data_IF_681539274206
#
_entry.id   IF_681539274206
#
_cell.length_a   1.000
_cell.length_b   1.000
_cell.length_c   1.000
_cell.angle_alpha   90.00
_cell.angle_beta   90.00
_cell.angle_gamma   90.00
#
_symmetry.space_group_name_H-M   'P 1'
#
loop_
_entity.id
_entity.type
_entity.pdbx_description
1 polymer ?
#
# COMPACT_ATOMS: atom_id res chain seq x y z
N UNK A 1 -12.02 9.50 31.50
CA UNK A 1 -11.39 9.44 30.09
C UNK A 1 -11.17 8.40 29.09
N UNK A 2 -11.64 8.67 28.20
CA UNK A 2 -12.11 7.65 26.92
C UNK A 2 -10.51 7.10 26.26
N UNK A 3 -10.37 5.85 26.06
CA UNK A 3 -9.27 5.08 25.76
C UNK A 3 -9.48 4.84 24.11
N UNK A 4 -8.17 5.02 23.79
CA UNK A 4 -8.23 4.63 22.56
C UNK A 4 -9.20 5.87 21.57
N UNK A 5 -9.72 7.09 21.76
CA UNK A 5 -11.05 7.30 20.92
C UNK A 5 -10.46 8.13 19.86
N UNK A 6 -10.96 7.97 18.50
CA UNK A 6 -10.91 8.23 17.43
C UNK A 6 -10.11 9.73 17.05
N UNK A 7 -9.68 10.11 16.22
CA UNK A 7 -8.80 11.78 15.94
C UNK A 7 -10.21 12.48 15.37
N UNK A 8 -11.08 11.65 14.69
CA UNK A 8 -12.20 12.42 14.10
C UNK A 8 -13.18 12.54 15.31
N UNK A 9 -13.43 11.50 16.55
CA UNK A 9 -14.13 11.95 17.41
C UNK A 9 -14.02 12.98 18.33
N UNK A 10 -12.97 13.32 18.76
CA UNK A 10 -12.17 14.34 19.34
C UNK A 10 -12.78 15.44 19.40
N UNK A 11 -12.90 15.95 20.65
CA UNK A 11 -13.80 17.78 20.88
C UNK A 11 -12.85 17.92 22.27
N UNK A 12 -12.55 19.63 21.88
CA UNK A 12 -12.00 20.24 22.75
C UNK A 12 -12.56 19.65 24.33
N UNK A 13 -11.45 19.60 25.18
CA UNK A 13 -11.99 19.29 26.79
C UNK A 13 -11.95 17.87 26.54
N UNK A 14 -12.10 17.06 26.08
CA UNK A 14 -11.89 15.34 26.02
C UNK A 14 -10.82 15.19 26.98
N UNK A 15 -10.80 14.62 28.13
CA UNK A 15 -9.79 13.66 28.31
C UNK A 15 -9.22 12.51 27.93
N UNK A 16 -8.22 12.21 26.95
CA UNK A 16 -8.01 10.74 26.18
C UNK A 16 -6.89 10.53 27.02
N UNK A 17 -6.32 8.78 27.22
CA UNK A 17 -5.29 7.94 26.70
C UNK A 17 -5.41 6.91 25.99
N UNK A 18 -4.44 6.71 24.89
CA UNK A 18 -4.62 6.03 23.78
C UNK A 18 -3.36 6.21 23.45
N UNK A 19 -3.06 5.06 21.88
CA UNK A 19 -1.69 5.08 21.02
C UNK A 19 -2.44 5.62 19.72
N UNK A 20 -1.65 6.51 19.32
CA UNK A 20 -1.45 7.39 17.87
C UNK A 20 -0.09 6.91 17.18
N UNK A 21 -0.03 7.71 15.95
CA UNK A 21 1.01 7.69 15.33
C UNK A 21 1.58 8.92 15.44
N UNK A 22 3.04 9.26 15.76
CA UNK A 22 3.23 10.43 16.01
C UNK A 22 3.97 10.91 14.67
N UNK A 23 3.08 12.34 13.97
CA UNK A 23 3.20 12.17 12.76
C UNK A 23 4.11 13.50 12.40
N UNK A 24 4.68 13.91 13.09
CA UNK A 24 5.93 14.80 13.66
C UNK A 24 5.95 15.26 14.96
N UNK A 25 7.50 15.78 15.43
CA UNK A 25 8.07 15.95 16.58
C UNK A 25 9.06 16.96 16.39
N UNK A 26 9.00 18.22 16.98
CA UNK A 26 9.77 19.26 17.15
C UNK A 26 10.07 19.58 18.69
N UNK A 27 10.92 19.09 19.72
CA UNK A 27 11.43 19.69 20.81
C UNK A 27 11.60 21.36 20.20
N UNK A 28 11.17 21.85 21.30
CA UNK A 28 11.44 23.45 21.28
C UNK A 28 11.53 24.03 22.53
N UNK A 29 12.18 25.41 22.97
CA UNK A 29 12.15 25.94 24.06
C UNK A 29 11.21 27.27 23.77
N UNK A 30 10.37 27.42 25.01
CA UNK A 30 9.36 28.57 25.50
C UNK A 30 10.14 30.17 25.40
N UNK A 31 9.55 31.31 25.33
CA UNK A 31 10.34 32.29 25.56
C UNK A 31 10.63 32.44 27.30
N UNK A 32 10.16 31.64 28.35
CA UNK A 32 10.51 31.66 29.37
C UNK A 32 11.52 30.56 29.68
N UNK A 33 12.07 30.26 28.59
CA UNK A 33 13.22 29.31 29.08
C UNK A 33 12.94 28.06 29.11
N UNK A 34 11.56 27.27 29.62
CA UNK A 34 11.19 25.89 29.50
C UNK A 34 11.06 25.52 28.35
N UNK A 35 11.36 24.20 28.27
CA UNK A 35 11.12 23.10 26.77
C UNK A 35 9.36 22.52 26.73
N UNK A 36 9.41 22.32 25.55
CA UNK A 36 8.09 21.95 25.15
C UNK A 36 8.25 21.14 24.01
N UNK A 37 7.31 20.25 23.79
CA UNK A 37 7.27 19.40 22.19
C UNK A 37 5.92 19.85 21.58
N UNK A 38 6.23 20.30 20.12
CA UNK A 38 5.37 20.49 19.20
C UNK A 38 5.47 19.73 17.94
N UNK A 39 4.24 19.12 17.51
CA UNK A 39 3.91 18.71 16.69
C UNK A 39 2.51 17.77 15.94
N UNK A 40 2.26 16.56 15.69
CA UNK A 40 0.92 15.97 15.20
C UNK A 40 0.97 14.85 15.32
N UNK A 41 -0.10 14.16 16.06
CA UNK A 41 -1.03 12.83 16.42
C UNK A 41 -1.82 12.48 14.67
N UNK A 42 -1.64 11.36 14.25
CA UNK A 42 -2.47 10.76 13.80
C UNK A 42 -3.33 9.25 13.93
N UNK A 43 -4.46 8.71 13.57
CA UNK A 43 -4.71 7.12 13.40
C UNK A 43 -5.42 7.24 11.89
N UNK A 44 -6.23 6.33 11.81
CA UNK A 44 -6.76 5.80 10.22
C UNK A 44 -7.58 6.93 10.30
N UNK A 45 -8.61 7.47 11.33
CA UNK A 45 -9.48 8.34 11.06
C UNK A 45 -9.21 10.43 10.68
N UNK A 46 -8.01 10.76 10.93
CA UNK A 46 -7.20 11.88 10.76
C UNK A 46 -5.98 12.33 11.37
N UNK A 47 -5.99 13.74 11.89
CA UNK A 47 -4.84 13.99 12.52
C UNK A 47 -5.13 15.28 13.54
N UNK A 48 -4.35 15.40 14.65
CA UNK A 48 -4.75 16.43 15.33
C UNK A 48 -2.86 17.16 15.60
N UNK A 49 -3.47 18.35 16.37
CA UNK A 49 -2.16 18.96 16.61
C UNK A 49 -1.69 18.59 18.33
N UNK A 50 0.03 18.06 18.40
CA UNK A 50 0.28 17.73 19.44
C UNK A 50 0.85 18.99 20.01
N UNK A 51 0.90 19.13 21.65
CA UNK A 51 1.92 20.19 22.25
C UNK A 51 1.76 19.73 23.67
N UNK A 52 3.43 19.56 24.07
CA UNK A 52 3.48 18.77 25.52
C UNK A 52 4.17 19.70 25.93
N UNK A 53 3.65 20.60 27.71
CA UNK A 53 4.81 21.62 27.99
C UNK A 53 5.64 21.04 28.57
N UNK A 54 6.66 21.57 29.30
CA UNK A 54 7.76 20.98 30.33
C UNK A 54 8.21 19.74 29.90
N UNK A 55 8.36 19.56 28.46
CA UNK A 55 9.19 18.28 27.95
C UNK A 55 10.15 17.95 28.22
N UNK A 56 10.52 16.98 28.19
CA UNK A 56 12.44 16.69 28.56
C UNK A 56 12.43 15.23 28.19
N UNK A 57 11.75 14.41 27.35
CA UNK A 57 11.56 13.19 27.03
C UNK A 57 12.58 13.20 25.93
N UNK A 58 12.71 12.09 25.17
CA UNK A 58 13.73 12.05 24.09
C UNK A 58 12.86 11.93 22.70
N UNK A 59 11.72 12.03 22.57
CA UNK A 59 11.15 12.05 20.83
C UNK A 59 11.77 13.74 20.40
N UNK A 60 11.55 12.98 18.88
CA UNK A 60 12.01 13.73 18.19
C UNK A 60 11.90 13.61 16.49
N UNK A 61 12.49 14.54 15.33
CA UNK A 61 12.02 14.13 14.34
C UNK A 61 12.31 12.81 13.98
N UNK A 62 13.60 12.11 14.42
CA UNK A 62 13.90 10.69 14.17
C UNK A 62 12.64 9.62 15.02
N UNK A 63 11.86 9.94 15.42
CA UNK A 63 10.66 8.97 15.60
C UNK A 63 9.16 9.21 15.13
N UNK A 64 9.29 10.35 14.36
CA UNK A 64 8.13 10.16 12.99
C UNK A 64 7.57 8.82 12.33
N UNK A 65 6.44 8.95 12.33
CA UNK A 65 5.78 7.07 12.36
C UNK A 65 6.21 6.16 12.86
N UNK A 66 6.41 6.76 14.14
CA UNK A 66 6.25 5.44 15.45
C UNK A 66 5.01 5.79 15.99
N UNK A 67 4.97 4.40 16.77
CA UNK A 67 3.41 4.65 17.42
C UNK A 67 4.10 5.41 18.94
N UNK A 68 3.12 6.14 19.20
CA UNK A 68 3.15 6.85 20.80
C UNK A 68 1.64 6.27 21.42
N UNK A 69 2.34 6.50 22.76
CA UNK A 69 1.10 6.06 24.13
C UNK A 69 0.99 7.83 24.52
N UNK A 70 -0.20 8.44 24.11
CA UNK A 70 -0.47 9.63 24.71
C UNK A 70 -1.52 9.74 26.14
N UNK A 71 -2.00 10.44 27.09
CA UNK A 71 -2.41 10.92 27.85
C UNK A 71 -2.32 12.18 28.16
N UNK A 72 -3.69 13.22 27.73
CA UNK A 72 -3.89 14.85 27.75
C UNK A 72 -5.48 14.63 27.53
N UNK A 73 -5.43 15.98 27.71
CA UNK A 73 -6.89 16.92 27.29
C UNK A 73 -6.50 17.49 25.78
N UNK A 74 -7.78 16.72 25.30
CA UNK A 74 -8.20 17.34 23.73
C UNK A 74 -8.43 19.41 23.50
N UNK A 75 -7.14 19.95 23.32
CA UNK A 75 -7.13 21.34 23.17
C UNK A 75 -5.51 21.22 22.84
N UNK A 76 -5.48 19.94 22.21
CA UNK A 76 -3.59 20.19 22.00
C UNK A 76 -2.67 20.58 22.83
N UNK A 77 -3.14 19.74 23.95
CA UNK A 77 -2.18 19.86 25.42
C UNK A 77 -1.91 18.25 25.90
N UNK A 78 -0.85 17.36 25.65
CA UNK A 78 -0.69 16.48 26.16
C UNK A 78 -0.22 16.60 27.40
N UNK A 79 -0.81 15.43 28.47
CA UNK A 79 0.26 15.57 30.07
C UNK A 79 0.97 14.65 29.61
N UNK A 80 1.35 13.60 29.11
CA UNK A 80 2.34 12.46 29.08
C UNK A 80 2.42 11.98 27.10
N UNK A 81 3.58 11.47 27.12
CA UNK A 81 3.91 11.05 25.57
C UNK A 81 5.27 10.09 25.85
N UNK A 82 4.82 9.09 25.15
CA UNK A 82 6.10 8.14 25.22
C UNK A 82 5.70 7.25 23.79
N UNK A 83 7.26 6.58 23.27
CA UNK A 83 7.18 5.78 22.18
C UNK A 83 6.24 4.36 22.86
N UNK A 84 5.74 3.94 22.14
CA UNK A 84 4.76 2.26 22.70
C UNK A 84 6.01 1.30 22.60
N UNK A 85 5.98 0.94 23.87
CA UNK A 85 6.47 -0.38 24.04
C UNK A 85 6.05 -1.58 23.37
N UNK A 86 7.33 -2.84 22.71
CA UNK A 86 6.81 -3.74 22.10
C UNK A 86 5.81 -4.88 22.72
N UNK A 87 5.47 -4.86 23.80
CA UNK A 87 4.34 -5.25 24.70
C UNK A 87 3.10 -4.48 25.24
N UNK A 88 3.47 -2.80 24.31
CA UNK A 88 2.02 -2.44 24.46
C UNK A 88 0.89 -3.38 23.63
N UNK A 89 -0.38 -3.20 24.04
CA UNK A 89 -1.68 -3.91 22.92
C UNK A 89 -2.08 -2.33 21.96
N UNK A 90 -1.10 -2.21 21.55
CA UNK A 90 -1.54 -1.51 20.05
C UNK A 90 -2.23 -2.14 19.11
N UNK A 91 -3.77 -1.95 18.70
CA UNK A 91 -4.43 -2.08 17.56
C UNK A 91 -3.87 -1.69 15.97
N UNK A 92 -2.98 -2.24 15.12
CA UNK A 92 -2.57 -1.32 14.40
C UNK A 92 -3.82 -0.96 13.15
N UNK A 93 -4.82 -1.63 13.06
CA UNK A 93 -6.01 -1.27 12.26
C UNK A 93 -6.57 -0.29 12.73
N UNK A 94 -6.88 0.06 14.10
CA UNK A 94 -7.24 1.18 14.63
C UNK A 94 -6.36 3.17 14.19
N UNK A 95 -4.86 2.12 13.89
CA UNK A 95 -4.08 3.65 13.70
C UNK A 95 -3.87 3.90 12.12
N UNK A 96 -3.59 3.39 11.20
CA UNK A 96 -3.79 3.26 9.63
C UNK A 96 -4.54 2.35 8.85
N UNK A 97 -4.74 3.23 7.42
CA UNK A 97 -6.03 2.27 6.60
C UNK A 97 -5.81 0.94 6.53
N UNK A 98 -6.82 0.24 6.04
CA UNK A 98 -6.27 -1.19 5.88
C UNK A 98 -7.17 -1.57 4.62
N UNK A 99 -7.43 -2.42 4.03
CA UNK A 99 -7.91 -2.63 3.00
C UNK A 99 -9.58 -3.38 3.50
N UNK A 100 -10.49 -2.49 2.76
CA UNK A 100 -12.10 -2.39 3.17
C UNK A 100 -12.52 -3.91 2.41
N UNK A 101 -11.75 -5.10 3.02
CA UNK A 101 -12.17 -6.47 2.13
C UNK A 101 -11.32 -7.44 3.29
N UNK A 102 -12.08 -9.09 3.49
CA UNK A 102 -11.75 -10.21 3.80
C UNK A 102 -10.27 -10.68 3.11
N UNK A 103 -8.82 -10.02 4.18
CA UNK A 103 -7.80 -10.51 3.31
C UNK A 103 -7.59 -12.02 3.31
N UNK A 104 -8.21 -12.80 4.39
CA UNK A 104 -8.01 -14.20 4.12
C UNK A 104 -8.63 -15.12 3.22
N UNK A 105 -9.98 -14.72 3.04
CA UNK A 105 -10.83 -14.62 1.54
C UNK A 105 -10.03 -14.39 0.39
N UNK A 106 -9.47 -13.24 0.26
CA UNK A 106 -9.13 -12.69 -0.88
C UNK A 106 -7.65 -13.25 -1.53
N UNK A 107 -7.07 -13.88 -0.44
CA UNK A 107 -5.70 -14.93 -0.47
C UNK A 107 -6.38 -16.17 -1.07
N UNK A 108 -7.42 -16.61 -0.64
CA UNK A 108 -8.13 -18.17 -1.05
C UNK A 108 -8.24 -17.93 -2.43
N UNK A 109 -8.71 -17.00 -2.42
CA UNK A 109 -9.39 -16.21 -4.02
C UNK A 109 -8.12 -16.22 -5.06
N UNK A 110 -6.69 -15.84 -4.79
CA UNK A 110 -5.60 -16.06 -5.05
C UNK A 110 -5.67 -17.53 -5.85
N UNK A 111 -4.91 -18.34 -4.48
CA UNK A 111 -4.96 -19.42 -5.06
C UNK A 111 -5.68 -20.49 -6.40
N UNK A 112 -6.86 -19.99 -5.34
CA UNK A 112 -7.72 -20.47 -6.71
C UNK A 112 -7.51 -20.18 -8.20
N UNK A 113 -7.19 -18.44 -8.40
CA UNK A 113 -7.06 -18.08 -9.56
C UNK A 113 -5.27 -18.99 -10.13
N UNK A 114 -4.59 -19.03 -8.98
CA UNK A 114 -3.26 -20.01 -9.65
C UNK A 114 -3.69 -20.96 -9.61
N UNK A 115 -4.58 -21.92 -8.85
CA UNK A 115 -5.19 -23.25 -9.26
C UNK A 115 -5.66 -23.40 -10.96
N UNK A 116 -6.07 -22.19 -11.38
CA UNK A 116 -7.44 -22.07 -12.72
C UNK A 116 -6.14 -22.34 -13.55
N UNK A 117 -4.78 -21.97 -13.37
CA UNK A 117 -4.01 -21.58 -14.69
C UNK A 117 -3.82 -23.06 -15.02
N UNK A 118 -3.73 -23.45 -16.64
CA UNK A 118 -3.87 -24.39 -17.13
C UNK A 118 -2.09 -25.01 -17.79
N UNK A 119 -1.71 -23.74 -17.96
CA UNK A 119 -0.57 -23.89 -18.49
C UNK A 119 0.64 -24.69 -17.15
N UNK A 120 0.90 -25.72 -17.23
CA UNK A 120 1.90 -26.27 -15.89
C UNK A 120 2.94 -25.18 -15.43
N UNK A 121 3.85 -24.81 -16.58
CA UNK A 121 5.06 -24.28 -16.24
C UNK A 121 4.53 -22.64 -15.64
N UNK A 122 3.81 -22.00 -15.98
CA UNK A 122 3.45 -20.77 -15.58
C UNK A 122 2.56 -20.83 -13.86
N UNK A 123 1.74 -21.70 -13.92
CA UNK A 123 1.09 -22.21 -12.81
C UNK A 123 2.48 -22.73 -12.02
N UNK A 124 3.15 -23.46 -11.83
CA UNK A 124 4.00 -23.63 -11.04
C UNK A 124 5.60 -22.23 -10.70
N UNK A 125 5.73 -21.36 -11.26
CA UNK A 125 5.55 -20.30 -11.60
C UNK A 125 4.93 -19.13 -10.41
N UNK A 126 4.29 -19.08 -11.01
CA UNK A 126 3.52 -18.64 -10.00
C UNK A 126 3.05 -19.06 -8.32
N UNK A 127 2.57 -20.82 -8.02
CA UNK A 127 2.77 -21.05 -6.64
C UNK A 127 4.10 -20.91 -6.08
N UNK A 128 5.26 -21.22 -7.14
CA UNK A 128 6.26 -20.77 -6.28
C UNK A 128 6.60 -19.53 -5.70
N UNK A 129 6.11 -19.04 -6.45
CA UNK A 129 6.07 -16.93 -6.04
C UNK A 129 5.11 -16.31 -5.16
N UNK A 130 4.06 -16.84 -5.29
CA UNK A 130 2.76 -16.70 -4.27
C UNK A 130 3.43 -17.23 -3.12
N UNK A 131 3.83 -18.49 -3.12
CA UNK A 131 4.59 -19.44 -1.36
C UNK A 131 5.63 -18.55 -1.14
N UNK A 132 6.23 -17.97 -1.56
CA UNK A 132 7.88 -17.03 -1.81
C UNK A 132 7.35 -15.04 -0.91
N UNK A 133 6.13 -14.63 -1.42
CA UNK A 133 5.99 -13.48 -1.03
C UNK A 133 4.16 -13.14 -0.63
N UNK A 134 3.66 -14.13 -0.52
CA UNK A 134 2.08 -14.31 -0.22
C UNK A 134 2.14 -13.41 1.42
N UNK A 135 2.69 -13.65 2.12
CA UNK A 135 2.80 -12.78 3.56
C UNK A 135 3.07 -11.73 3.47
N UNK A 136 3.69 -11.15 2.72
CA UNK A 136 4.05 -10.14 2.18
C UNK A 136 2.97 -8.98 1.57
N UNK A 137 2.37 -9.97 0.38
CA UNK A 137 1.22 -9.61 -0.36
C UNK A 137 -0.11 -9.35 0.31
N UNK A 138 -0.09 -10.21 1.19
CA UNK A 138 -1.14 -9.88 2.27
C UNK A 138 -1.03 -8.60 3.15
N UNK A 139 -0.08 -8.33 3.85
CA UNK A 139 -0.06 -7.44 4.64
C UNK A 139 0.56 -5.69 4.07
N UNK A 140 1.05 -5.68 3.12
CA UNK A 140 1.84 -4.53 2.71
C UNK A 140 0.46 -3.69 1.30
N UNK A 141 0.93 -2.29 1.28
CA UNK A 141 0.25 -1.63 0.86
C UNK A 141 0.75 -1.58 -0.62
N UNK A 142 -0.19 -1.11 -2.08
CA UNK A 142 0.63 -1.18 -3.34
C UNK A 142 1.32 0.03 -3.66
N UNK A 143 0.67 1.22 -2.89
CA UNK A 143 2.10 2.22 -2.92
C UNK A 143 2.34 3.15 -1.70
N UNK A 144 3.29 3.67 -1.81
CA UNK A 144 3.47 4.59 -0.36
C UNK A 144 2.49 5.78 -0.16
N UNK A 145 1.88 6.83 -0.88
CA UNK A 145 1.01 7.47 -1.21
C UNK A 145 -0.45 7.82 -1.70
N UNK A 146 -0.75 6.94 -2.66
CA UNK A 146 -1.30 7.14 -4.18
C UNK A 146 -2.47 5.99 -3.52
N UNK A 147 -2.90 5.68 -4.84
CA UNK A 147 -4.35 4.36 -4.40
C UNK A 147 -3.43 2.81 -3.83
N UNK A 148 -4.27 2.57 -2.93
CA UNK A 148 -4.47 1.44 -2.35
C UNK A 148 -3.08 1.67 -1.23
N UNK A 149 -2.80 2.98 -0.42
CA UNK A 149 -1.60 2.76 0.29
C UNK A 149 -2.08 2.93 1.68
N UNK A 150 -2.62 1.37 1.89
CA UNK A 150 -3.37 1.13 3.04
C UNK A 150 -2.45 -0.44 2.92
N UNK A 151 -2.77 -0.93 4.39
CA UNK A 151 -2.30 -2.39 4.60
C UNK A 151 -3.42 -2.88 3.96
N UNK A 152 -2.78 -4.24 3.44
CA UNK A 152 -3.32 -5.33 2.13
C UNK A 152 -3.65 -4.42 0.64
N UNK A 153 -3.53 -3.09 0.94
CA UNK A 153 -3.60 -3.05 -0.65
C UNK A 153 -3.07 -3.54 -1.53
N UNK A 154 -2.32 -4.26 -1.84
CA UNK A 154 -1.05 -4.82 -3.04
C UNK A 154 -2.15 -6.05 -2.83
N UNK A 155 -2.54 -6.60 -1.84
CA UNK A 155 -3.83 -7.84 -1.86
C UNK A 155 -4.91 -7.46 -2.70
N UNK A 156 -5.58 -6.61 -2.14
CA UNK A 156 -6.95 -5.88 -3.05
C UNK A 156 -6.57 -5.72 -4.40
N UNK A 157 -5.40 -5.19 -4.69
CA UNK A 157 -5.30 -4.42 -6.04
C UNK A 157 -5.14 -5.76 -7.14
N UNK A 158 -4.10 -6.67 -6.30
CA UNK A 158 -3.85 -7.85 -7.33
C UNK A 158 -5.25 -8.81 -7.46
N UNK A 159 -6.03 -8.89 -6.39
CA UNK A 159 -7.21 -10.25 -6.61
C UNK A 159 -8.13 -9.18 -7.70
N UNK A 160 -8.46 -7.70 -7.35
CA UNK A 160 -9.02 -6.68 -8.85
C UNK A 160 -8.78 -6.82 -9.93
N UNK A 161 -7.48 -6.73 -9.96
CA UNK A 161 -6.88 -7.07 -11.44
C UNK A 161 -6.79 -8.58 -12.06
N UNK A 162 -6.91 -9.78 -10.63
CA UNK A 162 -7.17 -10.93 -11.52
C UNK A 162 -8.77 -11.25 -12.02
N UNK A 163 -9.18 -10.78 -11.49
CA UNK A 163 -11.04 -10.56 -11.77
C UNK A 163 -10.95 -9.81 -13.23
N UNK A 164 -10.61 -9.33 -13.60
CA UNK A 164 -10.48 -8.33 -14.72
C UNK A 164 -10.05 -9.06 -15.81
N UNK A 165 -8.56 -9.38 -15.62
CA UNK A 165 -7.96 -10.00 -16.39
C UNK A 165 -8.90 -11.58 -17.11
N UNK A 166 -9.16 -12.33 -16.03
CA UNK A 166 -9.94 -13.65 -16.19
C UNK A 166 -10.64 -13.18 -16.86
N UNK A 167 -11.77 -12.49 -16.91
CA UNK A 167 -13.02 -11.86 -17.52
C UNK A 167 -12.45 -11.79 -19.17
N UNK A 168 -11.31 -10.72 -19.07
CA UNK A 168 -10.73 -9.98 -20.55
C UNK A 168 -10.56 -11.06 -21.31
N UNK A 169 -9.58 -12.44 -20.40
CA UNK A 169 -9.31 -13.70 -21.29
C UNK A 169 -10.31 -14.34 -22.17
N UNK A 170 -11.42 -14.45 -21.04
CA UNK A 170 -12.71 -15.03 -21.77
C UNK A 170 -13.21 -14.42 -22.78
N UNK A 171 -13.35 -13.00 -22.59
CA UNK A 171 -13.81 -12.53 -24.13
C UNK A 171 -12.87 -12.46 -25.41
N UNK A 172 -11.41 -12.34 -25.36
CA UNK A 172 -10.49 -13.07 -26.09
C UNK A 172 -9.84 -13.58 -26.42
N UNK A 173 -10.47 -14.97 -26.28
CA UNK A 173 -9.88 -16.51 -26.16
C UNK A 173 -8.87 -16.94 -27.50
N UNK A 174 -9.26 -16.18 -28.34
CA UNK A 174 -8.47 -16.47 -29.84
C UNK A 174 -6.98 -15.93 -29.87
N UNK A 175 -6.86 -14.63 -29.09
CA UNK A 175 -5.90 -13.73 -28.96
C UNK A 175 -5.09 -13.82 -27.92
N UNK A 176 -5.77 -13.86 -26.24
CA UNK A 176 -4.84 -13.89 -25.09
C UNK A 176 -4.50 -15.44 -25.10
N UNK A 177 -3.35 -15.56 -24.05
CA UNK A 177 -2.72 -16.56 -23.32
C UNK A 177 -3.50 -16.36 -21.77
N UNK A 178 -4.52 -17.19 -21.51
CA UNK A 178 -4.92 -16.98 -19.72
C UNK A 178 -4.14 -17.06 -19.18
N UNK A 179 -2.92 -18.36 -19.28
CA UNK A 179 -2.30 -19.03 -18.50
C UNK A 179 -1.16 -17.83 -18.21
N UNK A 180 -0.49 -16.81 -19.07
CA UNK A 180 0.15 -15.88 -19.21
C UNK A 180 -0.19 -14.64 -18.38
N UNK A 181 -1.22 -14.52 -18.86
CA UNK A 181 -2.10 -13.43 -18.13
C UNK A 181 -2.18 -13.09 -16.85
N UNK A 182 -3.04 -13.88 -16.35
CA UNK A 182 -3.11 -14.42 -15.31
C UNK A 182 -1.99 -14.76 -13.82
N UNK A 183 -0.61 -15.79 -14.70
CA UNK A 183 0.58 -15.28 -14.37
C UNK A 183 1.00 -13.87 -14.39
N UNK A 184 1.08 -13.67 -14.87
CA UNK A 184 1.81 -12.03 -14.98
C UNK A 184 1.08 -10.99 -14.14
N UNK A 185 -0.47 -10.73 -14.06
CA UNK A 185 -0.85 -10.82 -13.20
C UNK A 185 -0.71 -10.75 -11.79
N UNK A 186 -0.81 -11.82 -11.61
CA UNK A 186 -0.15 -11.96 -10.07
C UNK A 186 1.05 -11.58 -9.34
N UNK A 187 2.24 -11.51 -10.64
CA UNK A 187 3.58 -11.24 -10.49
C UNK A 187 4.21 -9.99 -10.37
N UNK A 188 3.04 -9.27 -11.05
CA UNK A 188 4.06 -7.52 -11.76
C UNK A 188 4.47 -7.15 -10.94
N UNK A 189 3.48 -6.74 -9.35
CA UNK A 189 4.22 -5.85 -8.02
C UNK A 189 4.40 -6.30 -7.30
N UNK A 190 4.56 -7.89 -6.78
CA UNK A 190 5.25 -8.90 -5.61
C UNK A 190 6.52 -8.07 -4.93
N UNK A 191 7.32 -7.78 -5.83
CA UNK A 191 8.70 -7.45 -5.49
C UNK A 191 8.14 -5.86 -4.92
N UNK A 192 7.60 -5.19 -4.71
CA UNK A 192 7.63 -4.06 -3.77
C UNK A 192 7.83 -4.40 -1.99
N UNK A 193 7.39 -5.31 -1.96
CA UNK A 193 7.84 -6.15 -0.67
C UNK A 193 9.69 -5.25 -0.55
N UNK A 194 10.25 -5.86 -1.54
CA UNK A 194 11.73 -5.51 -1.29
C UNK A 194 11.81 -3.98 -1.58
N UNK A 195 10.91 -3.02 -2.71
CA UNK A 195 11.11 -2.16 -2.78
C UNK A 195 11.10 -0.66 -1.88
N UNK A 196 9.98 -0.86 -1.20
CA UNK A 196 9.64 -0.28 -0.15
C UNK A 196 10.43 -0.67 1.69
N UNK A 197 10.70 0.42 2.26
CA UNK A 197 11.02 0.41 3.47
C UNK A 197 9.81 0.64 4.68
N UNK A 198 9.22 0.08 5.07
CA UNK A 198 8.14 -0.24 5.78
C UNK A 198 8.31 0.47 7.18
N UNK A 199 7.23 0.78 8.01
CA UNK A 199 7.05 1.34 9.43
C UNK A 199 6.54 -0.17 10.41
N UNK A 200 6.50 0.33 11.31
CA UNK A 200 6.49 -0.45 12.57
C UNK A 200 4.69 -1.24 12.84
N UNK A 201 4.19 -0.66 12.10
CA UNK A 201 2.85 -0.68 11.21
C UNK A 201 2.26 -1.30 10.12
N UNK A 202 3.56 -1.24 9.00
CA UNK A 202 3.54 -1.95 7.97
C UNK A 202 3.29 -0.81 6.66
N UNK A 203 3.08 0.61 7.22
CA UNK A 203 2.80 1.44 5.78
C UNK A 203 3.73 1.76 5.41
N UNK A 204 4.52 1.94 4.01
CA UNK A 204 5.62 2.11 3.48
C UNK A 204 5.68 4.06 4.00
N UNK A 205 7.19 3.74 4.16
CA UNK A 205 7.55 4.96 4.64
C UNK A 205 8.80 5.80 3.61
N UNK A 206 9.49 4.98 3.18
CA UNK A 206 10.54 5.47 2.26
C UNK A 206 10.53 3.69 1.09
N UNK A 207 11.51 4.40 -0.04
CA UNK A 207 12.03 3.61 -0.64
C UNK A 207 13.37 2.81 0.10
N UNK A 208 13.74 1.40 -0.10
CA UNK A 208 15.06 0.43 0.06
C UNK A 208 16.31 1.65 -0.74
N UNK A 209 16.94 0.88 -0.39
CA UNK A 209 18.44 1.73 -1.17
C UNK A 209 18.61 0.25 -2.71
N UNK A 210 17.57 -0.79 -2.58
CA UNK A 210 17.71 -1.40 -4.04
C UNK A 210 16.44 -0.71 -4.57
N UNK A 211 15.36 -0.56 -4.16
CA UNK A 211 14.14 -0.36 -4.52
C UNK A 211 14.45 1.05 -5.27
N UNK A 212 15.54 2.07 -4.47
CA UNK A 212 16.09 3.52 -5.38
C UNK A 212 16.49 3.07 -6.64
N UNK A 213 17.32 2.07 -6.64
CA UNK A 213 18.32 1.48 -7.88
C UNK A 213 17.85 0.86 -9.18
N UNK A 214 16.58 -0.07 -8.14
CA UNK A 214 16.43 -1.04 -9.37
C UNK A 214 14.89 -0.79 -10.03
N UNK A 215 14.09 -0.34 -8.72
CA UNK A 215 12.81 -0.57 -8.84
C UNK A 215 12.04 -2.17 -8.35
N UNK A 216 11.10 -2.02 -8.74
CA UNK A 216 10.58 -3.33 -8.48
C UNK A 216 10.37 -4.12 -9.87
N UNK A 217 9.92 -3.29 -10.88
CA UNK A 217 9.91 -4.07 -12.25
C UNK A 217 11.29 -4.65 -12.72
N UNK A 218 12.43 -4.28 -12.10
CA UNK A 218 14.06 -5.08 -12.46
C UNK A 218 13.74 -5.90 -11.44
N UNK A 219 13.46 -6.36 -10.34
CA UNK A 219 13.26 -7.06 -8.81
C UNK A 219 12.33 -7.69 -9.22
N UNK A 220 11.05 -7.84 -9.46
CA UNK A 220 9.95 -8.66 -10.02
C UNK A 220 10.44 -9.58 -11.24
N UNK A 221 11.48 -8.81 -11.88
CA UNK A 221 11.70 -9.91 -13.47
C UNK A 221 12.72 -10.74 -13.00
N UNK A 222 13.53 -10.26 -12.42
CA UNK A 222 15.01 -11.02 -11.67
C UNK A 222 14.25 -12.10 -10.65
N UNK A 223 13.22 -12.30 -9.75
CA UNK A 223 12.46 -12.64 -8.75
C UNK A 223 12.01 -14.04 -9.63
N UNK A 224 11.02 -13.78 -10.89
CA UNK A 224 10.53 -14.49 -11.95
C UNK A 224 11.40 -15.17 -12.59
N UNK A 225 12.95 -15.05 -13.39
CA UNK A 225 13.54 -15.59 -13.87
C UNK A 225 14.16 -16.64 -12.98
N UNK A 226 14.43 -16.13 -12.08
CA UNK A 226 15.43 -17.35 -11.09
C UNK A 226 14.59 -18.37 -10.53
N UNK A 227 13.09 -17.79 -9.94
CA UNK A 227 12.35 -18.92 -9.84
C UNK A 227 12.08 -20.33 -10.89
N UNK A 228 12.01 -19.37 -12.34
CA UNK A 228 11.95 -20.34 -13.49
C UNK A 228 12.59 -20.88 -13.90
N UNK A 229 14.12 -20.90 -13.52
CA UNK A 229 15.15 -21.45 -13.89
C UNK A 229 15.45 -22.30 -12.93
N UNK A 230 15.27 -21.76 -11.62
CA UNK A 230 14.86 -23.02 -10.49
C UNK A 230 14.20 -24.16 -10.60
N UNK A 231 12.80 -23.98 -11.22
CA UNK A 231 12.10 -24.84 -11.53
C UNK A 231 12.09 -25.39 -13.17
N UNK A 232 13.17 -25.36 -13.92
CA UNK A 232 13.27 -25.91 -15.39
C UNK A 232 12.67 -25.27 -16.23
N UNK A 233 11.83 -24.02 -15.96
CA UNK A 233 10.78 -23.77 -17.03
C UNK A 233 11.78 -23.28 -18.06
N UNK A 234 10.84 -23.39 -19.74
CA UNK A 234 11.46 -23.45 -20.70
C UNK A 234 11.81 -21.38 -20.71
N UNK A 235 13.15 -21.65 -21.27
CA UNK A 235 13.45 -20.01 -21.49
C UNK A 235 12.61 -18.74 -22.41
N UNK A 236 11.81 -19.30 -23.30
CA UNK A 236 10.65 -18.36 -23.95
C UNK A 236 9.78 -18.01 -23.04
N UNK A 237 9.17 -19.28 -22.20
CA UNK A 237 8.09 -18.90 -21.34
C UNK A 237 8.60 -17.88 -20.34
N UNK A 238 9.95 -17.78 -19.06
CA UNK A 238 10.38 -17.29 -18.39
C UNK A 238 10.80 -15.76 -19.02
N UNK A 239 11.29 -15.53 -19.91
CA UNK A 239 11.35 -14.17 -21.06
C UNK A 239 9.56 -13.78 -21.09
N UNK A 240 8.61 -14.12 -21.33
CA UNK A 240 7.37 -13.93 -21.39
C UNK A 240 7.01 -12.92 -20.25
N UNK A 241 6.90 -13.80 -18.79
CA UNK A 241 6.74 -13.64 -17.39
C UNK A 241 7.61 -12.25 -17.56
N UNK A 242 8.61 -11.98 -17.59
CA UNK A 242 9.69 -11.25 -17.66
C UNK A 242 9.20 -9.82 -18.29
N UNK A 243 8.64 -9.93 -19.50
CA UNK A 243 8.11 -8.92 -20.45
C UNK A 243 7.25 -8.72 -19.64
N UNK A 244 6.00 -9.13 -19.12
CA UNK A 244 4.78 -9.02 -18.56
C UNK A 244 5.18 -7.53 -17.12
N UNK A 245 6.07 -8.48 -16.46
CA UNK A 245 6.68 -7.46 -15.75
C UNK A 245 7.19 -6.05 -15.83
N UNK A 246 8.51 -6.07 -16.64
CA UNK A 246 8.80 -5.11 -17.30
C UNK A 246 8.22 -4.16 -18.06
N UNK A 247 7.23 -4.50 -18.59
CA UNK A 247 6.27 -3.19 -19.51
C UNK A 247 5.07 -3.01 -18.87
N UNK A 248 4.69 -3.70 -17.27
CA UNK A 248 3.27 -3.52 -16.60
C UNK A 248 2.47 -1.90 -16.89
N UNK A 249 3.83 -0.89 -16.63
CA UNK A 249 3.52 0.61 -16.73
C UNK A 249 3.24 1.29 -17.71
N UNK A 250 3.66 0.27 -18.65
CA UNK A 250 3.31 0.64 -20.40
C UNK A 250 4.12 1.56 -20.91
N UNK A 251 4.05 2.69 -20.49
CA UNK A 251 5.20 4.09 -21.07
C UNK A 251 6.16 3.82 -20.27
N UNK A 252 7.52 4.21 -21.08
CA UNK A 252 8.87 4.53 -20.49
C UNK A 252 8.66 5.69 -19.77
N UNK A 253 7.36 7.15 -19.52
CA UNK A 253 7.41 7.94 -19.09
C UNK A 253 6.87 7.68 -17.92
N UNK A 254 6.11 6.61 -17.58
CA UNK A 254 5.62 6.13 -16.39
C UNK A 254 6.52 4.85 -15.64
N UNK A 255 7.45 4.92 -15.77
CA UNK A 255 8.85 4.06 -15.45
C UNK A 255 8.53 2.44 -16.23
N UNK A 256 8.18 2.35 -16.93
CA UNK A 256 8.31 1.14 -17.91
C UNK A 256 9.68 0.82 -17.94
N UNK A 257 10.84 -0.08 -18.39
CA UNK A 257 11.14 -0.40 -19.03
C UNK A 257 11.27 -0.86 -20.29
N UNK A 258 10.38 -1.43 -20.66
CA UNK A 258 9.82 -1.47 -22.43
C UNK A 258 8.39 -1.48 -22.32
N UNK A 259 7.89 -0.61 -23.25
CA UNK A 259 6.42 -0.84 -23.81
C UNK A 259 6.14 -2.43 -24.25
N UNK A 260 4.89 -2.69 -24.26
CA UNK A 260 4.48 -3.77 -24.13
C UNK A 260 4.22 -4.83 -25.62
N UNK A 261 4.65 -5.61 -25.94
CA UNK A 261 4.64 -6.23 -27.01
C UNK A 261 4.09 -7.37 -27.37
N UNK A 262 3.48 -8.09 -26.96
CA UNK A 262 2.12 -8.76 -26.21
C UNK A 262 1.05 -8.49 -26.18
N UNK A 263 -0.18 -9.12 -26.45
CA UNK A 263 -1.27 -8.74 -25.98
C UNK A 263 -1.54 -8.96 -24.90
N UNK A 264 -1.11 -10.07 -23.88
CA UNK A 264 -1.31 -10.05 -22.79
C UNK A 264 -1.04 -8.95 -21.65
N UNK A 265 0.97 -8.60 -22.07
CA UNK A 265 1.26 -7.29 -21.79
C UNK A 265 0.08 -6.16 -21.56
N UNK A 266 0.29 -5.94 -23.25
CA UNK A 266 -0.96 -4.63 -22.90
C UNK A 266 -1.90 -4.62 -22.51
N UNK A 267 -2.36 -5.50 -22.42
CA UNK A 267 -3.84 -6.06 -21.47
C UNK A 267 -3.47 -5.45 -19.96
N UNK A 268 -2.81 -6.44 -19.27
CA UNK A 268 -1.95 -6.13 -18.31
C UNK A 268 -1.83 -5.09 -17.79
N UNK A 269 -1.11 -3.98 -18.17
CA UNK A 269 -0.60 -2.68 -18.61
C UNK A 269 -2.14 -1.60 -18.32
N UNK A 270 -3.22 -2.01 -19.58
CA UNK A 270 -4.35 -1.27 -19.09
C UNK A 270 -5.33 -1.95 -18.04
N UNK A 271 -5.48 -3.03 -17.31
CA UNK A 271 -6.03 -3.90 -16.37
C UNK A 271 -5.16 -2.95 -14.89
N UNK A 272 -3.97 -2.71 -14.81
CA UNK A 272 -3.58 -2.03 -13.75
C UNK A 272 -4.39 -0.34 -13.96
N UNK A 273 -4.11 0.09 -15.13
CA UNK A 273 -4.32 1.38 -14.87
C UNK A 273 -5.67 1.59 -14.50
N UNK A 274 -6.54 0.48 -15.09
CA UNK A 274 -7.80 0.43 -14.51
C UNK A 274 -8.26 0.19 -13.01
N UNK A 275 -7.50 -0.30 -12.68
CA UNK A 275 -8.09 -0.50 -11.21
C UNK A 275 -7.21 0.63 -9.84
N UNK A 276 -6.35 0.83 -10.61
CA UNK A 276 -5.41 2.25 -9.48
C UNK A 276 -6.51 3.48 -10.10
N UNK A 277 -6.81 3.57 -11.09
CA UNK A 277 -7.57 4.81 -11.50
C UNK A 277 -9.33 5.06 -10.41
N UNK A 278 -9.67 3.31 -10.70
CA UNK A 278 -11.09 3.61 -9.79
C UNK A 278 -10.63 3.58 -8.67
N UNK A 279 -10.10 3.29 -8.18
CA UNK A 279 -9.45 3.46 -6.76
C UNK A 279 -9.33 4.87 -6.19
N UNK A 280 -8.75 5.69 -7.07
CA UNK A 280 -8.50 6.58 -6.74
C UNK A 280 -9.69 8.03 -6.57
N UNK A 281 -10.77 7.27 -7.42
CA UNK A 281 -12.00 7.85 -7.88
C UNK A 281 -12.78 7.57 -6.12
N UNK A 282 -12.85 6.07 -5.83
CA UNK A 282 -13.02 5.47 -4.92
C UNK A 282 -12.83 6.63 -3.63
N UNK A 283 -11.78 6.41 -3.23
CA UNK A 283 -11.15 7.30 -2.34
C UNK A 283 -11.04 8.66 -1.88
N UNK A 284 -11.43 9.10 -3.22
CA UNK A 284 -11.80 11.01 -3.33
C UNK A 284 -13.38 10.82 -3.36
N UNK A 285 -14.28 10.20 -4.07
CA UNK A 285 -15.52 10.12 -3.49
C UNK A 285 -16.01 9.82 -2.51
N UNK A 286 -15.33 9.06 -1.48
CA UNK A 286 -15.75 8.60 -0.31
C UNK A 286 -15.67 10.05 0.73
N UNK A 287 -15.39 10.78 0.12
CA UNK A 287 -15.06 11.87 1.26
C UNK A 287 -15.64 13.46 0.66
N UNK A 288 -16.35 13.09 -0.66
CA UNK A 288 -16.70 14.17 -0.90
C UNK A 288 -18.30 14.22 -0.88
N UNK A 289 -18.96 15.64 -0.84
CA UNK A 289 -20.79 15.55 -0.71
C UNK A 289 -21.06 15.32 -2.36
N UNK A 290 -22.53 14.70 -2.71
CA UNK A 290 -22.78 14.78 -3.83
C UNK A 290 -22.73 15.99 -4.73
N UNK A 291 -23.01 15.92 -6.19
CA UNK A 291 -23.40 16.78 -7.18
C UNK A 291 -21.84 18.10 -6.99
N UNK A 292 -20.73 17.44 -6.39
CA UNK A 292 -19.74 18.84 -5.99
C UNK A 292 -18.63 17.96 -7.04
N UNK A 293 -17.37 18.84 -7.57
CA UNK A 293 -16.20 18.79 -8.43
C UNK A 293 -15.15 18.68 -6.91
N UNK A 294 -14.26 17.64 -7.14
CA UNK A 294 -13.43 17.89 -6.10
C UNK A 294 -12.46 18.74 -6.24
N UNK A 295 -11.19 18.98 -5.56
CA UNK A 295 -9.86 19.74 -5.83
C UNK A 295 -9.29 19.17 -6.89
N UNK A 296 -8.40 19.40 -7.77
CA UNK A 296 -7.50 18.83 -8.82
C UNK A 296 -6.73 18.01 -8.16
N UNK A 297 -6.85 16.47 -8.72
CA UNK A 297 -6.26 14.91 -8.24
C UNK A 297 -5.08 15.22 -9.02
N UNK A 298 -3.63 15.04 -8.66
CA UNK A 298 -2.41 15.27 -8.94
C UNK A 298 -2.50 13.87 -10.05
N UNK A 299 -2.50 13.07 -9.36
CA UNK A 299 -2.50 11.65 -10.19
C UNK A 299 -3.71 11.39 -11.40
N UNK A 300 -4.23 12.10 -11.48
CA UNK A 300 -5.45 12.04 -12.36
C UNK A 300 -5.40 13.09 -13.45
N UNK A 301 -4.57 14.19 -12.86
CA UNK A 301 -4.04 15.76 -13.53
C UNK A 301 -5.53 16.49 -13.47
N UNK A 302 -6.84 15.95 -13.23
CA UNK A 302 -8.18 16.89 -12.93
C UNK A 302 -8.42 16.60 -12.03
N UNK A 303 -10.13 17.01 -11.94
CA UNK A 303 -10.57 17.56 -10.77
C UNK A 303 -12.32 16.06 -11.19
N UNK A 304 -12.90 15.34 -10.46
CA UNK A 304 -14.00 14.92 -10.68
C UNK A 304 -14.92 15.15 -10.51
N UNK A 305 -16.28 14.76 -10.65
CA UNK A 305 -17.18 15.14 -9.83
C UNK A 305 -18.09 13.94 -9.50
N UNK A 306 -18.36 13.96 -8.25
CA UNK A 306 -19.36 12.93 -7.71
C UNK A 306 -20.91 13.15 -8.00
N UNK A 307 -21.51 12.30 -8.72
CA UNK A 307 -22.79 12.36 -9.14
C UNK A 307 -23.07 11.22 -7.88
N UNK A 308 -24.58 11.92 -7.18
CA UNK A 308 -24.86 10.45 -6.34
C UNK A 308 -24.29 9.71 -5.49
#
# INVERSE_FOLDING_TARGET
MEYNKRILDMTPGDEIEGYYILKSANPKVAANGKPFLTGALSDRSGAVELKVWDYTGPLSAADEGKVVKVRGTVQFVAGRIRLAAADDPVDASALVPTAPIDRAAAMEDLRRWVESITDPDYRAVAEAMLTAHGDALEAIPAAKSVHHAFLGGLLMHTANMLKIADFLADMYPETIDRSLLLAGTLLHDMAKEQEFVFSQLGLATDYSIKGQLLGHLVMGAQDAAETAARLGIPEEKSVLLQHLILSHHGEPEFGAAVRPLCAEAELLSLIDSVDSRMEIYRETCDTMEPDTFSPRIFALEKKIFKHR
#
